data_IF_236714544761
#
_entry.id   IF_236714544761
#
_cell.length_a   1.000
_cell.length_b   1.000
_cell.length_c   1.000
_cell.angle_alpha   90.00
_cell.angle_beta   90.00
_cell.angle_gamma   90.00
#
_symmetry.space_group_name_H-M   'P 1'
#
loop_
_entity.id
_entity.type
_entity.pdbx_description
1 polymer ?
#
# COMPACT_ATOMS: atom_id res chain seq x y z
N UNK A 1 2.80 -3.06 30.24
CA UNK A 1 2.32 -3.07 28.94
C UNK A 1 3.27 -3.19 27.63
N UNK A 2 3.41 -4.43 27.52
CA UNK A 2 4.02 -4.74 26.59
C UNK A 2 3.89 -4.39 25.11
N UNK A 3 4.56 -4.03 24.40
CA UNK A 3 4.50 -3.40 23.21
C UNK A 3 4.30 -4.56 22.78
N UNK A 4 3.41 -5.38 21.43
CA UNK A 4 3.60 -6.27 20.69
C UNK A 4 4.72 -6.71 19.71
N UNK A 5 5.22 -7.49 19.68
CA UNK A 5 6.36 -7.48 18.50
C UNK A 5 5.98 -7.29 16.95
N UNK A 6 6.97 -5.75 17.00
CA UNK A 6 7.08 -5.62 15.20
C UNK A 6 6.60 -6.66 14.60
N UNK A 7 5.74 -7.11 13.67
CA UNK A 7 6.62 -8.48 12.61
C UNK A 7 7.70 -8.23 12.07
N UNK A 8 8.26 -9.45 11.73
CA UNK A 8 9.50 -9.25 11.70
C UNK A 8 9.57 -9.04 10.04
N UNK A 9 10.41 -9.01 9.46
CA UNK A 9 11.47 -9.08 7.88
C UNK A 9 10.73 -10.05 6.72
N UNK A 10 9.46 -10.59 7.06
CA UNK A 10 9.05 -11.20 5.93
C UNK A 10 7.51 -10.47 5.32
N UNK A 11 6.62 -9.78 5.88
CA UNK A 11 5.63 -9.19 5.30
C UNK A 11 5.89 -7.97 4.38
N UNK A 12 5.69 -8.15 2.94
CA UNK A 12 5.59 -7.18 2.17
C UNK A 12 5.40 -5.74 3.07
N UNK A 13 5.87 -4.62 2.75
CA UNK A 13 5.51 -3.44 3.81
C UNK A 13 4.49 -2.91 2.85
N UNK A 14 3.43 -2.13 3.60
CA UNK A 14 2.62 -1.23 3.38
C UNK A 14 2.83 -0.19 2.34
N UNK A 15 2.31 0.27 1.36
CA UNK A 15 2.67 1.33 0.67
C UNK A 15 3.06 2.84 1.49
N UNK A 16 3.88 3.42 1.59
CA UNK A 16 3.79 4.48 2.11
C UNK A 16 4.48 4.45 3.56
N UNK A 17 5.31 2.86 3.78
CA UNK A 17 6.16 2.37 5.41
C UNK A 17 7.22 3.02 5.26
N UNK A 18 7.61 2.99 3.76
CA UNK A 18 9.17 3.06 3.86
C UNK A 18 9.44 4.77 2.61
N UNK A 19 9.97 5.56 2.90
CA UNK A 19 10.42 6.66 2.06
C UNK A 19 10.42 6.06 0.70
N UNK A 20 9.50 6.99 -0.27
CA UNK A 20 10.58 6.19 -2.15
C UNK A 20 11.58 6.74 -2.50
N UNK A 21 12.45 7.23 -2.25
CA UNK A 21 13.90 6.82 -2.21
C UNK A 21 14.88 6.54 -1.23
N UNK A 22 13.91 5.21 -0.67
CA UNK A 22 15.06 4.43 0.00
C UNK A 22 16.30 4.22 -0.03
N UNK A 23 17.30 4.16 0.69
CA UNK A 23 18.45 3.85 0.25
C UNK A 23 18.63 2.01 -0.18
N UNK A 24 18.40 1.66 1.06
CA UNK A 24 18.43 -0.13 1.15
C UNK A 24 17.66 -0.28 -0.41
N UNK A 25 17.10 -0.39 -1.12
CA UNK A 25 16.37 -0.23 -2.51
C UNK A 25 17.18 0.08 -4.01
N UNK A 26 18.45 0.92 -3.32
CA UNK A 26 18.97 1.79 -4.30
C UNK A 26 19.74 0.56 -5.43
N UNK A 27 18.90 1.15 -6.91
CA UNK A 27 19.92 -0.16 -7.79
C UNK A 27 21.06 0.54 -8.43
N UNK A 28 21.88 -0.06 -7.61
CA UNK A 28 23.65 0.05 -8.00
C UNK A 28 23.62 -0.45 -9.50
N UNK A 29 24.89 0.60 -10.23
CA UNK A 29 25.22 0.19 -11.36
C UNK A 29 26.52 -0.68 -11.12
N UNK A 30 26.76 -1.91 -11.78
CA UNK A 30 27.57 -2.76 -11.40
C UNK A 30 27.77 -4.21 -12.35
N UNK A 31 28.72 -5.00 -12.30
CA UNK A 31 28.76 -5.98 -12.73
C UNK A 31 27.99 -7.18 -12.72
N UNK A 32 27.28 -7.38 -11.81
CA UNK A 32 26.05 -8.17 -11.94
C UNK A 32 25.05 -7.33 -12.16
N UNK A 33 24.65 -7.08 -13.25
CA UNK A 33 23.55 -6.42 -13.46
C UNK A 33 21.46 -7.80 -12.82
N UNK A 34 21.41 -6.65 -12.03
CA UNK A 34 20.15 -7.17 -11.37
C UNK A 34 18.77 -7.42 -12.84
N UNK A 35 18.09 -8.61 -12.42
CA UNK A 35 17.41 -8.99 -13.89
C UNK A 35 16.13 -7.45 -14.43
N UNK A 36 15.66 -7.71 -15.63
CA UNK A 36 14.55 -6.48 -15.62
C UNK A 36 14.09 -6.24 -14.41
N UNK A 37 13.09 -7.55 -14.19
CA UNK A 37 11.87 -8.24 -13.55
C UNK A 37 12.39 -7.23 -12.18
N UNK A 38 13.04 -7.87 -11.25
CA UNK A 38 13.82 -7.46 -10.40
C UNK A 38 13.94 -5.63 -10.39
N UNK A 39 14.46 -5.05 -11.23
CA UNK A 39 14.47 -3.83 -11.45
C UNK A 39 12.77 -2.82 -11.34
N UNK A 40 11.92 -3.26 -12.59
CA UNK A 40 10.68 -3.40 -12.69
C UNK A 40 9.89 -3.56 -10.96
N UNK A 41 10.41 -4.52 -10.78
CA UNK A 41 9.66 -4.72 -9.29
C UNK A 41 10.08 -3.30 -8.11
N UNK A 42 11.26 -3.73 -7.87
CA UNK A 42 12.06 -2.23 -7.00
C UNK A 42 11.52 -1.14 -7.79
N UNK A 43 11.59 -0.41 -8.64
CA UNK A 43 10.63 0.86 -9.40
C UNK A 43 9.28 0.57 -8.73
N UNK A 44 8.72 -0.18 -8.96
CA UNK A 44 6.91 -0.77 -8.51
C UNK A 44 6.97 -0.02 -7.10
N UNK A 45 7.58 -0.88 -6.09
CA UNK A 45 7.42 -0.44 -4.69
C UNK A 45 8.56 1.10 -4.25
N UNK A 46 9.04 1.74 -4.83
CA UNK A 46 9.15 3.05 -4.78
C UNK A 46 8.21 4.10 -5.45
N UNK A 47 7.97 3.58 -6.53
CA UNK A 47 6.33 4.22 -7.21
C UNK A 47 5.23 4.36 -6.50
N UNK A 48 5.14 3.13 -5.63
CA UNK A 48 4.36 2.85 -4.50
C UNK A 48 4.10 3.99 -3.21
N UNK A 49 5.31 3.79 -2.33
CA UNK A 49 5.66 4.53 -1.56
C UNK A 49 5.81 6.47 -1.84
N UNK A 50 6.31 6.66 -3.38
CA UNK A 50 6.43 7.88 -3.39
C UNK A 50 5.05 8.51 -3.80
N UNK A 51 4.19 7.45 -4.20
CA UNK A 51 3.27 7.77 -4.67
C UNK A 51 1.49 7.88 -3.42
N UNK A 52 1.99 7.39 -2.42
CA UNK A 52 1.29 7.44 -1.62
C UNK A 52 1.34 8.57 -0.65
N UNK A 53 2.28 9.22 -0.31
CA UNK A 53 3.62 10.31 0.21
C UNK A 53 3.09 11.65 -0.35
N UNK A 54 3.04 11.56 -1.79
CA UNK A 54 2.68 12.82 -2.85
C UNK A 54 1.07 12.72 -2.88
N UNK A 55 0.30 11.91 -2.53
CA UNK A 55 -0.96 11.94 -2.30
C UNK A 55 -1.52 12.16 -0.87
N UNK A 56 -0.73 11.83 -0.12
CA UNK A 56 -1.11 12.11 1.44
C UNK A 56 -1.29 13.46 1.81
N UNK A 57 0.22 14.11 0.92
CA UNK A 57 0.75 15.42 1.51
C UNK A 57 -0.51 16.32 0.89
N UNK A 58 -0.58 15.93 -1.05
CA UNK A 58 -1.10 17.20 -1.61
C UNK A 58 -2.40 16.98 -2.29
N UNK A 59 -3.13 15.73 -2.06
CA UNK A 59 -4.53 15.34 -2.32
C UNK A 59 -4.46 14.69 -3.58
N UNK A 60 -4.88 13.75 -4.36
CA UNK A 60 -4.69 13.01 -5.41
C UNK A 60 -4.92 14.38 -6.25
N UNK A 61 -5.64 15.25 -6.56
CA UNK A 61 -5.80 16.38 -7.73
C UNK A 61 -4.90 16.81 -7.76
N UNK A 62 -4.06 17.39 -6.94
CA UNK A 62 -3.09 18.09 -7.09
C UNK A 62 -1.51 17.08 -7.34
N UNK A 63 -1.35 16.12 -6.63
CA UNK A 63 -0.54 14.89 -6.87
C UNK A 63 -0.15 15.10 -8.72
N UNK A 64 1.06 14.97 -8.79
CA UNK A 64 1.81 15.53 -10.22
C UNK A 64 2.55 13.69 -10.59
N UNK A 65 2.26 13.25 -11.36
CA UNK A 65 3.26 12.30 -12.17
C UNK A 65 4.32 12.08 -11.99
N UNK A 66 5.38 13.80 -12.10
CA UNK A 66 6.63 14.16 -11.96
C UNK A 66 7.09 14.40 -10.61
N UNK A 67 6.15 14.50 -9.76
CA UNK A 67 6.18 14.73 -8.30
C UNK A 67 6.52 13.19 -7.39
N UNK A 68 5.65 12.33 -7.94
CA UNK A 68 5.45 10.98 -7.55
C UNK A 68 7.09 10.51 -8.11
N UNK A 69 7.41 10.24 -9.80
CA UNK A 69 8.42 9.64 -10.24
C UNK A 69 10.16 10.61 -8.97
N UNK A 70 9.68 11.93 -8.93
CA UNK A 70 10.91 12.45 -7.86
C UNK A 70 10.82 11.89 -6.90
N UNK A 71 9.41 11.59 -5.88
CA UNK A 71 9.41 11.57 -4.40
C UNK A 71 10.10 10.02 -4.38
N UNK A 72 10.09 9.24 -5.47
CA UNK A 72 10.29 7.56 -5.64
C UNK A 72 11.78 7.24 -6.66
N UNK A 73 12.22 8.61 -6.61
CA UNK A 73 13.85 8.47 -7.52
C UNK A 73 13.50 7.97 -9.02
N UNK A 74 12.80 7.64 -9.24
CA UNK A 74 12.24 7.26 -10.32
C UNK A 74 11.92 7.74 -12.15
N UNK A 75 12.35 7.76 -13.15
CA UNK A 75 12.30 8.44 -14.01
C UNK A 75 10.78 8.59 -14.54
N UNK A 76 10.33 9.45 -15.66
CA UNK A 76 8.84 9.46 -16.52
C UNK A 76 9.06 8.48 -17.40
N UNK A 77 10.03 7.83 -17.54
CA UNK A 77 9.78 7.10 -18.95
C UNK A 77 9.62 5.34 -18.03
N UNK A 78 10.50 5.47 -17.15
CA UNK A 78 10.33 4.26 -16.06
C UNK A 78 8.87 4.05 -15.57
N UNK A 79 8.45 5.11 -15.28
CA UNK A 79 7.39 4.65 -14.80
C UNK A 79 5.95 4.80 -15.74
N UNK A 80 6.36 5.18 -16.97
CA UNK A 80 4.94 5.03 -18.26
C UNK A 80 5.42 3.45 -18.70
N UNK A 81 6.25 3.26 -18.27
CA UNK A 81 6.89 1.39 -18.66
C UNK A 81 5.93 0.80 -17.59
N UNK A 82 5.37 1.28 -16.52
CA UNK A 82 4.65 0.12 -15.33
C UNK A 82 3.54 0.69 -15.57
N UNK A 83 3.14 2.01 -15.71
CA UNK A 83 1.58 2.68 -15.43
C UNK A 83 1.16 3.57 -16.42
N UNK A 84 0.05 3.32 -17.40
CA UNK A 84 -0.68 4.34 -17.60
C UNK A 84 -0.66 5.70 -17.50
N UNK A 85 -0.69 6.03 -16.24
CA UNK A 85 -1.29 6.98 -15.66
C UNK A 85 -1.19 7.16 -14.06
N UNK A 86 -1.43 8.61 -13.54
CA UNK A 86 -2.01 8.62 -12.30
C UNK A 86 -2.80 7.81 -11.57
N UNK A 87 -3.87 7.38 -12.19
CA UNK A 87 -4.94 6.72 -11.55
C UNK A 87 -4.98 5.22 -11.97
N UNK A 88 -3.74 5.01 -12.76
CA UNK A 88 -3.48 3.27 -12.62
C UNK A 88 -2.85 2.80 -11.45
N UNK A 89 -1.81 4.05 -11.23
CA UNK A 89 -0.89 3.97 -10.85
C UNK A 89 -0.97 3.76 -9.43
N UNK A 90 -2.37 4.74 -8.76
CA UNK A 90 -3.17 4.74 -7.69
C UNK A 90 -3.77 3.82 -7.53
N UNK A 91 -4.62 3.10 -8.42
CA UNK A 91 -5.07 1.88 -8.39
C UNK A 91 -4.59 0.61 -7.70
N UNK A 92 -2.95 0.42 -8.69
CA UNK A 92 -1.95 -0.87 -8.52
C UNK A 92 -1.92 -0.51 -7.29
N UNK A 93 -1.42 0.92 -6.74
CA UNK A 93 -1.13 0.59 -5.18
C UNK A 93 -2.00 0.46 -4.30
N UNK A 94 -2.87 1.15 -4.26
CA UNK A 94 -4.34 0.43 -3.88
C UNK A 94 -4.68 -0.68 -3.45
N UNK A 95 -4.43 -1.50 -4.38
CA UNK A 95 -5.16 -2.97 -4.80
C UNK A 95 -3.81 -3.40 -4.08
N UNK A 96 -2.55 -3.24 -4.01
CA UNK A 96 -1.28 -4.14 -3.44
C UNK A 96 -1.58 -3.44 -1.62
N UNK A 97 -1.90 -2.88 -1.46
CA UNK A 97 -2.10 -2.16 -0.31
C UNK A 97 -3.28 -2.64 0.66
N UNK A 98 -4.23 -2.51 -0.15
CA UNK A 98 -5.69 -2.95 1.07
C UNK A 98 -5.42 -4.94 0.75
N UNK A 99 -4.94 -5.56 -0.21
CA UNK A 99 -4.62 -6.62 -0.19
C UNK A 99 -3.59 -7.27 1.02
N UNK A 100 -2.45 -6.28 0.90
CA UNK A 100 -1.68 -6.66 2.21
C UNK A 100 -2.86 -6.51 3.40
N UNK A 101 -3.14 -5.42 3.76
CA UNK A 101 -4.26 -5.17 4.86
C UNK A 101 -5.31 -6.26 5.30
N UNK A 102 -5.76 -6.99 4.02
CA UNK A 102 -6.79 -7.86 3.71
C UNK A 102 -6.16 -9.31 4.72
N UNK A 103 -5.06 -9.64 4.14
CA UNK A 103 -4.08 -10.89 4.41
C UNK A 103 -3.79 -10.99 6.05
N UNK A 104 -3.43 -9.58 6.84
CA UNK A 104 -3.29 -9.43 8.06
C UNK A 104 -4.37 -9.65 9.04
N UNK A 105 -5.69 -9.08 8.54
CA UNK A 105 -6.79 -9.13 8.80
C UNK A 105 -7.42 -10.82 8.96
N UNK A 106 -7.39 -11.33 7.43
CA UNK A 106 -7.18 -13.00 7.79
C UNK A 106 -6.45 -13.64 8.86
N UNK A 107 -5.22 -13.09 8.72
CA UNK A 107 -4.31 -14.17 9.67
C UNK A 107 -4.82 -13.79 11.49
N UNK A 108 -4.68 -12.36 11.38
CA UNK A 108 -5.18 -12.37 12.94
C UNK A 108 -6.75 -12.73 13.38
N UNK A 109 -7.55 -13.15 12.35
CA UNK A 109 -8.87 -13.53 12.73
C UNK A 109 -9.24 -14.92 13.06
N UNK A 110 -8.24 -15.59 11.93
CA UNK A 110 -8.02 -17.14 11.68
C UNK A 110 -7.27 -17.89 13.44
N UNK A 111 -5.69 -16.83 13.82
CA UNK A 111 -5.25 -17.19 15.38
C UNK A 111 -5.75 -17.15 16.53
N UNK A 112 -7.21 -15.85 16.46
CA UNK A 112 -8.07 -15.47 17.79
C UNK A 112 -8.89 -16.80 18.12
N UNK A 113 -9.23 -17.64 17.09
CA UNK A 113 -9.97 -19.44 17.37
C UNK A 113 -11.42 -19.16 17.26
N UNK A 114 -12.54 -20.20 17.39
CA UNK A 114 -13.80 -20.17 16.66
C UNK A 114 -14.44 -19.08 17.30
N UNK A 115 -14.45 -18.65 18.66
CA UNK A 115 -15.65 -17.41 18.87
C UNK A 115 -15.03 -15.88 18.06
N UNK A 116 -16.19 -16.16 17.58
CA UNK A 116 -16.18 -15.02 16.12
C UNK A 116 -16.66 -14.22 16.48
N UNK A 117 -16.76 -13.47 17.48
CA UNK A 117 -16.40 -12.04 18.37
C UNK A 117 -15.07 -11.72 19.07
N UNK A 118 -14.25 -12.85 19.13
CA UNK A 118 -12.90 -12.17 19.45
C UNK A 118 -11.77 -12.44 17.98
N UNK A 119 -12.51 -13.13 17.17
CA UNK A 119 -11.76 -13.10 16.01
C UNK A 119 -12.13 -11.96 14.93
N UNK A 120 -13.43 -11.45 14.97
CA UNK A 120 -13.98 -9.84 14.40
C UNK A 120 -13.29 -8.79 15.41
N UNK A 121 -12.90 -9.22 16.12
CA UNK A 121 -12.13 -7.84 17.57
C UNK A 121 -10.91 -8.08 17.08
N UNK A 122 -10.16 -9.27 17.12
CA UNK A 122 -8.90 -9.07 16.52
C UNK A 122 -8.39 -8.85 14.77
N UNK A 123 -9.21 -9.00 14.05
CA UNK A 123 -9.36 -8.58 12.61
C UNK A 123 -9.42 -6.87 13.29
N UNK A 124 -10.47 -6.53 13.46
CA UNK A 124 -10.69 -4.92 13.54
C UNK A 124 -9.20 -4.20 14.01
N UNK A 125 -8.97 -5.02 15.59
CA UNK A 125 -7.73 -4.36 15.96
C UNK A 125 -6.80 -4.43 14.83
N UNK A 126 -5.98 -5.38 14.39
CA UNK A 126 -5.10 -5.29 13.24
C UNK A 126 -5.12 -4.11 12.22
N UNK A 127 -6.59 -3.94 11.41
CA UNK A 127 -6.80 -2.81 10.78
C UNK A 127 -6.39 -1.26 11.39
N UNK A 128 -6.94 -1.52 12.51
CA UNK A 128 -6.89 -0.02 13.20
C UNK A 128 -5.25 0.71 13.25
N UNK A 129 -4.87 -0.59 13.72
CA UNK A 129 -3.28 -0.79 14.08
C UNK A 129 -2.34 -0.42 12.76
N UNK A 130 -2.54 -1.25 11.80
CA UNK A 130 -2.25 -0.90 10.68
C UNK A 130 -2.14 0.46 10.08
N UNK A 131 -3.64 0.90 9.77
CA UNK A 131 -3.72 2.35 9.60
C UNK A 131 -2.99 3.15 10.53
N UNK A 132 -2.90 2.97 11.70
CA UNK A 132 -2.44 4.12 12.72
C UNK A 132 -0.89 4.12 12.32
N UNK A 133 -0.26 2.95 11.86
CA UNK A 133 1.09 2.43 11.60
C UNK A 133 1.71 3.50 10.35
N UNK A 134 0.79 3.37 9.42
CA UNK A 134 1.33 4.52 8.34
C UNK A 134 0.05 5.26 7.76
N UNK A 135 0.02 6.52 8.65
CA UNK A 135 -1.11 7.67 8.32
C UNK A 135 -0.92 7.59 6.63
N UNK A 136 0.01 8.20 6.09
CA UNK A 136 -0.04 8.54 4.75
C UNK A 136 -0.46 7.31 3.97
N UNK A 137 -0.67 6.05 4.35
CA UNK A 137 -1.28 4.87 3.44
C UNK A 137 -2.76 5.64 3.78
N UNK A 138 -3.58 5.77 5.05
CA UNK A 138 -4.36 5.39 5.90
C UNK A 138 -5.47 6.64 4.74
N UNK A 139 -4.86 7.68 4.81
CA UNK A 139 -5.34 9.61 4.32
C UNK A 139 -5.44 8.82 2.76
N UNK A 140 -4.39 8.44 1.86
CA UNK A 140 -4.89 7.76 0.59
C UNK A 140 -5.90 7.01 0.67
N UNK A 141 -5.77 6.03 0.90
CA UNK A 141 -6.82 4.67 1.34
C UNK A 141 -8.13 5.31 1.61
N UNK A 142 -8.40 5.85 2.46
CA UNK A 142 -9.26 6.23 3.07
C UNK A 142 -10.12 7.62 2.58
N UNK A 143 -9.39 8.67 2.42
CA UNK A 143 -10.21 10.09 2.02
C UNK A 143 -9.68 10.67 0.59
N UNK A 144 -8.54 10.00 0.22
CA UNK A 144 -8.20 10.73 -1.26
C UNK A 144 -8.75 9.39 -2.45
N UNK A 145 -8.90 8.19 -2.14
CA UNK A 145 -9.35 7.33 -2.84
C UNK A 145 -10.46 7.88 -3.63
N UNK A 146 -11.82 8.76 -3.59
CA UNK A 146 -13.02 8.71 -3.62
C UNK A 146 -12.74 10.07 -4.96
N UNK A 147 -11.72 11.26 -4.82
CA UNK A 147 -11.36 11.80 -5.73
C UNK A 147 -10.65 11.44 -7.14
N UNK A 148 -10.35 9.85 -6.72
CA UNK A 148 -9.41 9.11 -8.38
C UNK A 148 -10.29 9.03 -9.49
N UNK A 149 -11.73 9.17 -9.54
CA UNK A 149 -12.48 8.73 -10.39
C UNK A 149 -13.52 7.67 -9.89
N UNK A 150 -14.34 7.47 -11.04
CA UNK A 150 -15.20 6.12 -11.01
C UNK A 150 -14.88 4.66 -10.50
N UNK A 151 -13.42 4.48 -11.09
CA UNK A 151 -12.52 2.86 -10.85
C UNK A 151 -12.30 2.95 -9.41
N UNK A 152 -11.84 4.06 -9.00
CA UNK A 152 -11.18 4.00 -7.56
C UNK A 152 -12.52 3.71 -6.26
N UNK A 153 -13.50 4.30 -7.08
CA UNK A 153 -14.72 4.25 -5.94
C UNK A 153 -15.11 2.71 -6.17
N UNK A 154 -15.41 2.16 -7.20
CA UNK A 154 -15.60 0.67 -7.57
C UNK A 154 -14.23 -0.27 -6.40
N UNK A 155 -13.60 0.42 -6.94
CA UNK A 155 -12.18 -0.50 -6.24
C UNK A 155 -12.35 -0.41 -4.40
N UNK A 156 -12.89 0.65 -3.99
CA UNK A 156 -13.13 1.02 -2.79
C UNK A 156 -14.59 0.45 -1.98
N UNK A 157 -15.40 0.36 -2.78
CA UNK A 157 -16.79 -0.17 -2.31
C UNK A 157 -16.11 -2.18 -2.64
N UNK A 158 -15.09 -2.63 -3.63
CA UNK A 158 -15.04 -4.13 -3.38
C UNK A 158 -14.59 -4.09 -2.17
N UNK A 159 -13.48 -3.32 -1.86
CA UNK A 159 -12.98 -3.67 -0.68
C UNK A 159 -14.00 -3.53 0.52
N UNK A 160 -15.17 -2.58 0.66
CA UNK A 160 -15.88 -2.84 1.99
C UNK A 160 -17.00 -3.95 2.41
N UNK A 161 -16.95 -4.24 0.80
CA UNK A 161 -17.55 -5.64 0.75
C UNK A 161 -17.01 -6.76 1.06
N UNK A 162 -15.40 -6.74 0.86
CA UNK A 162 -14.93 -7.96 0.99
C UNK A 162 -14.54 -7.80 2.82
N UNK A 163 -14.69 -6.62 3.81
CA UNK A 163 -15.23 -6.66 5.02
C UNK A 163 -15.99 -7.45 5.43
N UNK A 164 -16.79 -7.29 5.01
CA UNK A 164 -18.59 -8.08 5.53
C UNK A 164 -17.71 -9.69 6.54
N UNK A 165 -16.70 -10.01 5.37
CA UNK A 165 -16.93 -11.72 6.00
C UNK A 165 -16.26 -12.07 7.07
N UNK A 166 -15.80 -10.59 8.17
CA UNK A 166 -15.29 -10.27 9.29
C UNK A 166 -16.35 -10.25 9.85
N UNK A 167 -17.60 -9.80 9.80
CA UNK A 167 -18.84 -9.69 10.62
C UNK A 167 -19.84 -10.62 10.18
N UNK A 168 -19.72 -11.65 9.79
CA UNK A 168 -20.92 -13.02 10.12
C UNK A 168 -20.07 -13.80 10.90
N UNK A 169 -21.05 -14.91 11.79
CA UNK A 169 -20.63 -15.68 12.39
C UNK A 169 -20.41 -16.98 11.56
#
# INVERSE_FOLDING_TARGET
>A
MSLAPHPEAGATPLPGARPGRDPERAIKRGPRRLSAEVVAATQRDRLFDGLVHEVAAKGYDNARVTDICRAAGVTRPAFYALFAGKEDALLATYRHGTAVLLRLMDDAYADAGPDWTDAARAALRTLLEVLASVPAFARMALVEIDAAGPAARDERDLLLSRFHRFFHP
#
